data_IF_081921153579
#
_entry.id   IF_081921153579
#
_cell.length_a   1.000
_cell.length_b   1.000
_cell.length_c   1.000
_cell.angle_alpha   90.00
_cell.angle_beta   90.00
_cell.angle_gamma   90.00
#
_symmetry.space_group_name_H-M   'P 1'
#
loop_
_entity.id
_entity.type
_entity.pdbx_description
1 polymer ?
#
# COMPACT_ATOMS: atom_id res chain seq x y z
N UNK A 1 2.06 36.11 19.24
CA UNK A 1 2.96 34.83 19.16
C UNK A 1 2.64 34.00 17.91
N UNK A 2 3.67 33.85 16.97
CA UNK A 2 2.98 33.14 16.07
C UNK A 2 3.97 32.12 15.81
N UNK A 3 3.90 30.80 15.77
CA UNK A 3 3.71 29.62 15.82
C UNK A 3 3.52 29.37 14.15
N UNK A 4 3.97 29.26 13.06
CA UNK A 4 4.17 29.15 11.57
C UNK A 4 4.91 27.95 11.67
N UNK A 5 4.40 26.65 11.77
CA UNK A 5 5.42 24.81 12.12
C UNK A 5 4.66 23.97 11.01
N UNK A 6 4.10 24.38 9.72
CA UNK A 6 3.64 23.39 9.02
C UNK A 6 5.10 22.24 8.73
N UNK A 7 5.87 21.45 9.19
CA UNK A 7 6.62 20.33 9.25
C UNK A 7 6.16 18.74 8.71
N UNK A 8 4.98 18.75 8.41
CA UNK A 8 4.37 17.36 7.78
C UNK A 8 4.34 17.22 6.03
N UNK A 9 5.19 18.35 5.38
CA UNK A 9 5.24 18.33 3.90
C UNK A 9 6.84 17.30 3.87
N UNK A 10 7.49 17.48 4.57
CA UNK A 10 8.87 16.40 4.22
C UNK A 10 8.93 14.70 4.47
N UNK A 11 7.86 14.07 5.27
CA UNK A 11 7.64 12.74 5.23
C UNK A 11 7.39 12.31 3.88
N UNK A 12 6.70 12.57 3.37
CA UNK A 12 6.20 11.87 1.68
C UNK A 12 7.37 12.38 0.85
N UNK A 13 8.67 12.32 1.00
CA UNK A 13 10.05 11.79 0.09
C UNK A 13 11.13 11.78 0.94
N UNK A 14 10.89 11.57 2.37
CA UNK A 14 12.35 10.98 3.28
C UNK A 14 12.12 9.66 3.78
N UNK A 15 11.66 8.65 3.50
CA UNK A 15 11.77 7.14 3.69
C UNK A 15 12.70 6.52 2.84
N UNK A 16 13.08 7.04 1.45
CA UNK A 16 13.50 6.55 0.09
C UNK A 16 15.22 6.71 0.01
N UNK A 17 15.51 7.24 0.99
CA UNK A 17 17.17 7.85 0.67
C UNK A 17 18.00 7.87 1.73
N UNK A 18 18.49 7.05 2.33
CA UNK A 18 19.49 7.19 3.42
C UNK A 18 20.46 6.10 3.84
N UNK A 19 21.04 5.46 2.96
CA UNK A 19 22.54 4.80 2.52
C UNK A 19 22.70 3.46 3.35
N UNK A 20 23.13 2.67 2.11
CA UNK A 20 23.60 1.28 2.17
C UNK A 20 23.11 0.46 1.04
N UNK A 21 23.26 -0.86 0.47
CA UNK A 21 23.06 -1.69 -0.13
C UNK A 21 21.43 -2.05 -0.21
N UNK A 22 20.78 -1.95 0.85
CA UNK A 22 19.51 -2.10 0.89
C UNK A 22 18.26 -1.03 0.71
N UNK A 23 19.10 0.10 -0.01
CA UNK A 23 18.42 0.74 -0.50
C UNK A 23 18.17 0.76 -2.07
N UNK A 24 19.09 -0.25 -2.65
CA UNK A 24 19.23 -0.80 -3.73
C UNK A 24 18.00 -1.76 -4.17
N UNK A 25 17.88 -2.62 -3.06
CA UNK A 25 17.01 -3.11 -2.58
C UNK A 25 15.55 -2.78 -2.57
N UNK A 26 15.44 -1.82 -1.99
CA UNK A 26 14.68 -1.55 -1.37
C UNK A 26 14.18 -0.44 -2.87
N UNK A 27 14.75 -0.05 -3.66
CA UNK A 27 14.08 0.70 -5.08
C UNK A 27 14.20 -0.12 -5.91
N UNK A 28 15.24 -0.89 -6.00
CA UNK A 28 14.01 -2.68 -6.84
C UNK A 28 12.88 -2.89 -6.38
N UNK A 29 12.65 -3.30 -5.60
CA UNK A 29 11.13 -3.88 -4.70
C UNK A 29 10.11 -2.88 -5.15
N UNK A 30 10.50 -1.32 -5.11
CA UNK A 30 9.47 -0.82 -4.94
C UNK A 30 9.40 -0.47 -6.95
N UNK A 31 9.82 -0.28 -7.83
CA UNK A 31 10.02 -0.61 -9.41
C UNK A 31 9.64 -1.89 -9.72
N UNK A 32 9.67 -2.83 -8.76
CA UNK A 32 9.03 -4.20 -9.52
C UNK A 32 7.38 -3.71 -8.57
N UNK A 33 7.22 -3.41 -8.18
CA UNK A 33 5.54 -2.57 -7.93
C UNK A 33 5.31 -1.73 -8.93
N UNK A 34 5.64 -0.72 -9.16
CA UNK A 34 5.42 -0.37 -9.77
C UNK A 34 4.84 -0.59 -11.24
N UNK A 35 6.20 -1.56 -12.09
CA UNK A 35 5.81 -2.24 -13.23
C UNK A 35 4.71 -3.22 -12.82
N UNK A 36 4.31 -4.21 -11.67
CA UNK A 36 3.05 -4.79 -11.62
C UNK A 36 1.79 -4.05 -11.60
N UNK A 37 1.86 -2.81 -11.04
CA UNK A 37 0.65 -1.83 -11.27
C UNK A 37 0.16 -1.65 -12.52
N UNK A 38 1.46 -1.17 -13.36
CA UNK A 38 1.06 -1.06 -14.45
C UNK A 38 0.76 -2.34 -15.28
N UNK A 39 1.28 -3.31 -15.07
CA UNK A 39 0.96 -4.45 -15.78
C UNK A 39 -0.61 -4.57 -15.76
N UNK A 40 -1.29 -4.40 -13.92
CA UNK A 40 -2.74 -4.55 -14.05
C UNK A 40 -3.57 -3.44 -13.69
N UNK A 41 -3.23 -2.22 -14.68
CA UNK A 41 -3.42 -1.30 -14.84
C UNK A 41 -4.18 -0.12 -13.65
N UNK A 42 -3.29 -0.31 -12.73
CA UNK A 42 -3.58 -0.17 -11.70
C UNK A 42 -2.43 1.50 -11.73
N UNK A 43 -3.11 2.52 -11.19
CA UNK A 43 -2.27 3.97 -10.63
C UNK A 43 -1.25 3.42 -9.49
N UNK A 44 -0.31 3.72 -9.58
CA UNK A 44 1.02 3.21 -9.11
C UNK A 44 0.70 4.17 -8.01
N UNK A 45 0.75 5.60 -7.52
CA UNK A 45 0.79 6.28 -6.72
C UNK A 45 -0.35 6.03 -6.11
N UNK A 46 -1.33 6.43 -5.93
CA UNK A 46 -2.83 5.85 -5.58
C UNK A 46 -2.78 4.19 -4.40
N UNK A 47 -2.28 3.35 -5.39
CA UNK A 47 -1.48 2.22 -4.76
C UNK A 47 -0.92 2.07 -3.57
N UNK A 48 0.28 2.27 -3.89
CA UNK A 48 0.98 2.79 -2.81
C UNK A 48 0.46 3.44 -1.72
N UNK A 49 0.10 5.04 -1.94
CA UNK A 49 -0.78 5.49 -0.95
C UNK A 49 -1.69 4.39 -0.17
N UNK A 50 -2.44 4.46 -0.90
CA UNK A 50 -3.54 2.99 0.16
C UNK A 50 -3.35 2.07 0.84
N UNK A 51 -1.94 1.21 0.26
CA UNK A 51 -1.45 -0.11 0.79
C UNK A 51 -0.92 0.58 1.80
N UNK A 52 -0.06 1.91 2.08
CA UNK A 52 0.77 1.84 3.22
C UNK A 52 0.11 2.63 4.01
N UNK A 53 -1.52 2.90 4.12
CA UNK A 53 -2.27 2.95 4.69
C UNK A 53 -3.01 1.90 5.36
N UNK A 54 -3.13 0.84 4.54
CA UNK A 54 -3.83 -0.37 5.41
C UNK A 54 -3.06 -1.24 6.07
N UNK A 55 -1.69 -1.50 5.51
CA UNK A 55 -0.60 -2.42 6.00
C UNK A 55 -0.21 -2.53 7.24
N UNK A 56 -0.39 -1.46 8.15
CA UNK A 56 -0.50 -1.49 9.82
C UNK A 56 -1.36 -2.46 10.24
N UNK A 57 -2.92 -2.30 9.79
CA UNK A 57 -3.99 -3.11 10.04
C UNK A 57 -4.30 -4.38 9.45
N UNK A 58 -3.35 -4.83 8.57
CA UNK A 58 -3.41 -6.28 8.09
C UNK A 58 -2.69 -7.02 8.69
N UNK A 59 -3.08 -8.43 8.69
CA UNK A 59 -2.28 -9.66 9.87
C UNK A 59 -1.59 -9.50 8.08
N UNK A 60 0.05 -10.46 8.37
CA UNK A 60 1.45 -11.05 8.14
C UNK A 60 0.93 -11.72 6.77
N UNK A 61 -0.07 -13.33 7.24
CA UNK A 61 -0.43 -14.19 6.53
C UNK A 61 -1.07 -13.63 5.20
N UNK A 62 -1.89 -12.48 5.27
CA UNK A 62 -2.91 -11.86 4.00
C UNK A 62 -1.92 -10.77 3.41
N UNK A 63 -0.46 -10.64 3.48
CA UNK A 63 -0.06 -9.81 2.67
C UNK A 63 -0.12 -9.55 1.31
N UNK A 64 -0.30 -11.16 0.47
CA UNK A 64 -0.89 -11.12 -0.87
C UNK A 64 -1.98 -10.77 -1.12
N UNK A 65 -3.10 -10.15 -0.80
CA UNK A 65 -4.09 -9.67 -0.50
C UNK A 65 -3.91 -8.40 -1.21
N UNK A 66 -3.01 -7.91 -0.73
CA UNK A 66 -2.60 -6.21 -0.86
C UNK A 66 -1.52 -5.98 -2.40
N UNK A 67 -0.77 -7.57 -3.06
CA UNK A 67 -0.47 -7.06 -4.08
C UNK A 67 -1.30 -6.90 -5.25
N UNK A 68 -0.25 -6.11 -5.88
CA UNK A 68 -1.25 -5.56 -7.21
C UNK A 68 -2.02 -6.19 -7.99
N UNK A 69 -1.75 -7.39 -8.36
CA UNK A 69 -2.51 -8.49 -9.07
C UNK A 69 -4.33 -8.87 -8.14
N UNK A 70 -3.92 -8.09 -6.73
CA UNK A 70 -5.11 -8.74 -5.70
C UNK A 70 -6.08 -7.40 -5.47
N UNK A 71 -5.15 -6.47 -5.66
CA UNK A 71 -5.34 -4.83 -5.19
C UNK A 71 -6.52 -4.42 -5.66
N UNK A 72 -7.30 -4.55 -6.54
CA UNK A 72 -8.58 -4.13 -7.14
C UNK A 72 -9.48 -5.02 -6.35
N UNK A 73 -10.00 -6.46 -6.21
CA UNK A 73 -10.48 -7.12 -5.25
C UNK A 73 -10.41 -6.86 -3.82
N UNK A 74 -9.36 -6.23 -3.20
CA UNK A 74 -8.87 -5.87 -1.82
C UNK A 74 -9.98 -4.67 -1.81
N UNK A 75 -9.74 -3.74 -2.51
CA UNK A 75 -10.20 -2.52 -2.38
C UNK A 75 -11.75 -2.49 -2.78
N UNK A 76 -12.52 -3.10 -3.24
CA UNK A 76 -13.79 -3.32 -3.63
C UNK A 76 -14.31 -3.83 -2.44
N UNK A 77 -13.53 -3.99 -1.26
CA UNK A 77 -13.61 -4.83 0.29
C UNK A 77 -13.71 -4.17 0.90
N UNK A 78 -13.04 -2.65 1.12
CA UNK A 78 -12.46 -1.82 1.39
C UNK A 78 -13.66 -0.80 1.67
N UNK A 79 -13.93 -0.46 2.81
CA UNK A 79 -14.61 1.02 3.13
C UNK A 79 -13.99 2.22 2.34
N UNK A 80 -14.54 3.09 1.47
CA UNK A 80 -13.89 3.93 0.63
C UNK A 80 -13.95 5.29 1.12
N UNK A 81 -14.95 5.33 2.42
CA UNK A 81 -14.90 6.61 3.49
C UNK A 81 -14.22 6.48 4.32
N UNK A 82 -13.73 5.07 4.92
CA UNK A 82 -12.64 4.77 5.96
C UNK A 82 -11.15 5.25 4.89
N UNK A 83 -10.96 4.52 3.55
CA UNK A 83 -9.56 5.05 3.02
C UNK A 83 -9.49 6.55 2.22
N UNK A 84 -10.33 7.26 2.06
CA UNK A 84 -10.26 8.92 2.20
C UNK A 84 -9.95 9.44 3.16
N UNK A 85 -10.27 8.94 4.66
CA UNK A 85 -9.54 9.76 5.62
C UNK A 85 -8.03 10.05 5.67
N UNK A 86 -7.44 10.95 5.91
CA UNK A 86 -5.93 10.93 6.33
C UNK A 86 -5.87 10.69 7.42
N UNK A 87 -6.26 10.42 8.16
CA UNK A 87 -5.83 9.34 9.59
C UNK A 87 -7.30 8.60 9.85
N UNK A 88 -7.09 7.27 10.44
CA UNK A 88 -8.28 6.65 10.77
C UNK A 88 -7.89 4.71 11.01
N UNK A 89 -8.89 4.21 11.85
CA UNK A 89 -8.58 2.71 11.93
C UNK A 89 -8.97 2.47 10.26
N UNK A 90 -8.59 1.61 9.74
CA UNK A 90 -8.84 0.39 8.90
C UNK A 90 -9.40 -0.98 8.74
N UNK A 91 -10.81 -1.16 8.63
CA UNK A 91 -11.51 -2.26 9.13
C UNK A 91 -11.05 -3.18 7.92
N UNK A 92 -10.39 -4.62 8.85
CA UNK A 92 -10.03 -5.63 7.69
C UNK A 92 -10.47 -6.25 7.46
N UNK A 93 -11.26 -6.77 6.41
CA UNK A 93 -12.63 -7.69 6.09
C UNK A 93 -11.98 -9.26 6.49
N UNK A 94 -12.66 -9.96 6.66
CA UNK A 94 -12.38 -11.20 7.30
C UNK A 94 -11.60 -12.35 5.82
N UNK A 95 -10.60 -12.82 5.94
CA UNK A 95 -10.33 -13.98 4.84
C UNK A 95 -11.04 -14.22 3.87
N UNK A 96 -10.49 -14.15 2.63
CA UNK A 96 -10.52 -14.86 1.65
C UNK A 96 -10.76 -16.38 1.98
N UNK A 97 -11.58 -17.54 1.66
CA UNK A 97 -11.66 -19.19 1.76
C UNK A 97 -10.56 -19.14 0.90
N UNK A 98 -9.88 -19.96 0.95
CA UNK A 98 -8.06 -20.41 0.24
C UNK A 98 -8.80 -20.84 -0.69
N UNK A 99 -10.02 -21.25 -1.24
CA UNK A 99 -10.36 -22.07 -2.84
C UNK A 99 -10.12 -20.93 -3.92
N UNK A 100 -10.10 -19.97 -3.41
CA UNK A 100 -9.85 -18.86 -5.08
C UNK A 100 -9.16 -18.09 -5.37
N UNK A 101 -7.94 -17.97 -4.50
CA UNK A 101 -6.70 -17.72 -4.76
C UNK A 101 -5.49 -18.95 -5.80
N UNK A 102 -6.22 -20.10 -5.83
CA UNK A 102 -4.93 -20.95 -6.21
C UNK A 102 -5.77 -21.28 -7.64
N UNK A 103 -7.06 -20.75 -8.34
CA UNK A 103 -7.29 -21.00 -9.34
C UNK A 103 -7.25 -20.22 -10.68
N UNK A 104 -6.13 -19.40 -10.81
CA UNK A 104 -5.34 -18.90 -12.05
C UNK A 104 -3.71 -19.05 -11.72
N UNK A 105 -3.13 -20.23 -12.11
CA UNK A 105 -2.08 -20.73 -12.73
C UNK A 105 -2.24 -20.87 -14.06
#
# INVERSE_FOLDING_TARGET
>A
MEYNGTDVAAARKSWLFFGSDDHAQAAANLFSLVASCKLHGLDPESYLAEVIRVMPYWPRQRYLELAPRYWAETRGRLDSGELARPLGHVTVPAPRTTEEQTATD
#
